data_IF_350354448823
#
_entry.id   IF_350354448823
#
_cell.length_a   1.000
_cell.length_b   1.000
_cell.length_c   1.000
_cell.angle_alpha   90.00
_cell.angle_beta   90.00
_cell.angle_gamma   90.00
#
_symmetry.space_group_name_H-M   'P 1'
#
loop_
_entity.id
_entity.type
_entity.pdbx_description
1 polymer ?
#
# COMPACT_ATOMS: atom_id res chain seq x y z
N UNK A 1 26.18 -68.54 -3.62
CA UNK A 1 27.38 -67.99 -3.72
C UNK A 1 26.72 -66.53 -4.21
N UNK A 2 26.71 -65.16 -3.56
CA UNK A 2 27.00 -64.90 -2.28
C UNK A 2 25.76 -63.69 -2.59
N UNK A 3 25.53 -63.00 -1.30
CA UNK A 3 24.87 -61.55 -0.93
C UNK A 3 25.98 -60.38 -0.98
N UNK A 4 24.94 -59.69 -0.67
CA UNK A 4 25.51 -58.21 -0.64
C UNK A 4 26.41 -56.99 -1.10
N UNK A 5 26.02 -55.91 -1.47
CA UNK A 5 25.56 -54.80 -1.18
C UNK A 5 27.20 -53.72 -0.45
N UNK A 6 27.00 -52.71 -1.27
CA UNK A 6 26.86 -51.18 -0.68
C UNK A 6 26.51 -50.39 -1.45
N UNK A 7 25.87 -49.50 -0.57
CA UNK A 7 25.13 -48.01 -0.42
C UNK A 7 25.64 -47.14 -1.31
N UNK A 8 24.84 -46.12 -2.03
CA UNK A 8 25.55 -44.44 -2.14
C UNK A 8 24.17 -44.26 -1.81
N UNK A 9 23.49 -43.62 -0.59
CA UNK A 9 22.64 -42.69 -0.02
C UNK A 9 23.37 -41.16 -0.52
N UNK A 10 22.17 -40.63 -1.83
CA UNK A 10 22.28 -39.36 -1.95
C UNK A 10 21.12 -38.58 -1.14
N UNK A 11 21.50 -37.67 -0.36
CA UNK A 11 21.03 -36.82 0.90
C UNK A 11 20.63 -36.11 -0.01
N UNK A 12 18.96 -35.56 -0.35
CA UNK A 12 18.48 -34.83 0.94
C UNK A 12 18.28 -33.57 0.58
N UNK A 13 17.74 -32.75 -0.46
CA UNK A 13 17.62 -31.77 -0.66
C UNK A 13 16.26 -31.40 -1.31
N UNK A 14 15.49 -31.61 -0.43
CA UNK A 14 13.91 -31.10 -0.77
C UNK A 14 14.15 -29.48 -1.19
N UNK A 15 13.89 -28.93 -2.05
CA UNK A 15 13.69 -27.57 -2.69
C UNK A 15 12.39 -27.51 -1.63
N UNK A 16 12.37 -26.79 -0.96
CA UNK A 16 11.18 -26.30 -0.73
C UNK A 16 10.75 -25.03 -1.33
N UNK A 17 10.07 -25.33 -2.47
CA UNK A 17 9.52 -24.14 -3.20
C UNK A 17 8.56 -23.49 -2.29
N UNK A 18 8.89 -22.58 -1.06
CA UNK A 18 7.72 -21.67 -0.38
C UNK A 18 7.48 -20.83 -1.68
N UNK A 19 6.79 -21.16 -2.61
CA UNK A 19 6.18 -19.77 -3.14
C UNK A 19 5.40 -19.25 -1.92
N UNK A 20 5.95 -17.59 -2.26
CA UNK A 20 5.34 -17.02 -1.71
C UNK A 20 4.22 -16.98 -1.83
N UNK A 21 3.30 -16.86 -0.68
CA UNK A 21 1.89 -17.19 -0.49
C UNK A 21 1.47 -15.37 -1.33
N UNK A 22 0.15 -15.13 -1.79
CA UNK A 22 0.05 -13.90 -2.09
C UNK A 22 0.15 -13.11 -1.46
N UNK A 23 1.28 -12.16 -2.10
CA UNK A 23 1.82 -10.97 -1.23
C UNK A 23 1.05 -10.13 -1.31
N UNK A 24 0.73 -9.35 0.11
CA UNK A 24 -0.63 -8.43 0.72
C UNK A 24 0.32 -7.27 0.46
N UNK A 25 -0.34 -6.28 -0.15
CA UNK A 25 0.22 -5.36 -0.21
C UNK A 25 -0.14 -4.06 0.41
N UNK A 26 0.26 -3.20 0.65
CA UNK A 26 -0.16 -1.94 1.54
C UNK A 26 -0.90 -1.07 0.52
N UNK A 27 -1.62 -0.47 0.92
CA UNK A 27 -2.28 0.65 0.22
C UNK A 27 -1.27 1.76 0.14
N UNK A 28 -0.30 1.80 0.27
CA UNK A 28 1.01 3.40 0.73
C UNK A 28 1.54 2.81 -0.83
N UNK A 29 1.72 1.36 -0.96
CA UNK A 29 2.25 1.46 -2.30
C UNK A 29 2.23 2.11 -3.38
N UNK A 30 2.24 2.49 -4.35
CA UNK A 30 2.30 2.31 -5.85
C UNK A 30 2.44 1.34 -6.80
N UNK A 31 0.70 1.16 -7.39
CA UNK A 31 0.68 0.51 -8.44
C UNK A 31 0.73 1.01 -9.80
N UNK A 32 0.77 0.08 -10.85
CA UNK A 32 0.67 0.25 -12.33
C UNK A 32 -0.71 0.21 -12.34
N UNK A 33 -1.85 1.63 -13.17
CA UNK A 33 -2.78 1.34 -13.21
C UNK A 33 -2.86 0.52 -14.81
N UNK A 34 -3.76 -0.96 -14.84
CA UNK A 34 -3.75 -1.89 -16.13
C UNK A 34 -4.68 -1.61 -16.73
N UNK A 35 -6.02 -0.15 -16.41
CA UNK A 35 -7.14 -0.30 -16.47
C UNK A 35 -6.58 0.31 -18.32
N UNK A 36 -7.94 -0.98 -18.67
CA UNK A 36 -7.98 -1.09 -20.57
C UNK A 36 -8.79 -0.25 -21.02
N UNK A 37 -8.31 0.23 -22.38
CA UNK A 37 -8.59 1.48 -23.51
C UNK A 37 -8.83 0.49 -24.66
N UNK A 38 -9.81 0.88 -25.74
CA UNK A 38 -9.24 0.13 -26.73
C UNK A 38 -8.23 0.04 -27.91
N UNK A 39 -8.16 -0.70 -28.77
CA UNK A 39 -7.14 -1.17 -29.29
C UNK A 39 -5.85 -1.77 -28.16
N UNK A 40 -6.09 -2.04 -27.15
CA UNK A 40 -5.57 -2.75 -26.49
C UNK A 40 -4.04 -1.84 -25.62
N UNK A 41 -4.69 -0.43 -25.42
CA UNK A 41 -3.71 0.15 -24.20
C UNK A 41 -4.22 0.21 -23.15
N UNK A 42 -3.31 0.24 -22.08
CA UNK A 42 -3.51 0.86 -20.84
C UNK A 42 -3.01 1.84 -20.02
N UNK A 43 -3.61 2.71 -19.04
CA UNK A 43 -3.42 3.80 -18.69
C UNK A 43 -1.96 3.95 -17.96
N UNK A 44 -1.44 2.71 -17.57
CA UNK A 44 0.16 3.00 -17.02
C UNK A 44 0.57 4.21 -16.46
N UNK A 45 -0.32 4.96 -15.21
CA UNK A 45 -0.13 5.83 -14.59
C UNK A 45 0.13 5.01 -13.22
N UNK A 46 1.04 5.30 -12.04
CA UNK A 46 1.48 4.76 -11.01
C UNK A 46 0.92 5.55 -10.34
N UNK A 47 -0.04 4.88 -9.38
CA UNK A 47 -1.11 5.88 -8.51
C UNK A 47 -0.72 4.84 -7.14
N UNK A 48 -0.64 5.67 -6.20
CA UNK A 48 -0.98 4.89 -4.98
C UNK A 48 -2.61 4.21 -4.40
N UNK A 49 -2.41 3.29 -3.74
CA UNK A 49 -3.70 2.48 -3.58
C UNK A 49 -4.41 3.36 -2.74
N UNK A 50 -4.27 4.49 -2.02
CA UNK A 50 -5.13 5.36 -1.55
C UNK A 50 -5.89 6.38 -2.30
N UNK A 51 -5.70 6.86 -3.75
CA UNK A 51 -5.89 7.34 -4.71
C UNK A 51 -6.44 6.81 -5.92
N UNK A 52 -6.64 5.18 -5.17
CA UNK A 52 -7.45 4.23 -6.62
C UNK A 52 -8.63 4.95 -7.40
N UNK A 53 -9.53 5.32 -5.94
CA UNK A 53 -11.17 6.09 -5.94
C UNK A 53 -11.11 7.71 -6.72
N UNK A 54 -10.45 8.40 -6.58
CA UNK A 54 -10.22 9.55 -6.76
C UNK A 54 -9.34 9.29 -8.84
N UNK A 55 -8.89 8.76 -8.66
CA UNK A 55 -8.16 8.04 -9.95
C UNK A 55 -9.06 7.79 -11.50
N UNK A 56 -9.17 6.21 -10.56
CA UNK A 56 -10.36 5.78 -11.61
C UNK A 56 -12.09 6.63 -11.37
N UNK A 57 -11.79 7.75 -10.53
CA UNK A 57 -13.45 8.47 -11.00
C UNK A 57 -13.02 9.88 -11.81
N UNK A 58 -11.48 10.49 -11.87
CA UNK A 58 -11.27 11.41 -12.86
C UNK A 58 -10.38 10.87 -14.38
N UNK A 59 -9.40 9.97 -14.38
CA UNK A 59 -8.99 9.16 -15.31
C UNK A 59 -9.72 8.23 -15.95
N UNK A 60 -10.52 7.81 -15.31
CA UNK A 60 -11.62 6.33 -16.30
C UNK A 60 -13.23 6.93 -16.21
N UNK A 61 -13.13 8.14 -15.89
CA UNK A 61 -14.79 8.48 -16.13
C UNK A 61 -15.59 7.60 -15.18
N UNK A 62 -15.48 7.11 -14.49
CA UNK A 62 -16.44 5.99 -13.17
C UNK A 62 -16.90 6.92 -12.39
N UNK A 63 -17.64 7.46 -12.65
CA UNK A 63 -18.55 8.46 -11.73
C UNK A 63 -20.28 8.25 -12.03
N UNK A 64 -20.96 8.45 -11.05
CA UNK A 64 -22.42 8.33 -10.96
C UNK A 64 -22.87 7.95 -9.88
N UNK A 65 -23.86 7.58 -9.46
CA UNK A 65 -24.64 7.02 -8.04
C UNK A 65 -24.25 5.89 -7.63
N UNK A 66 -24.11 5.36 -6.55
CA UNK A 66 -23.23 4.77 -6.17
C UNK A 66 -24.38 3.62 -6.63
N UNK A 67 -25.25 3.15 -6.57
CA UNK A 67 -25.99 1.87 -7.71
C UNK A 67 -26.01 1.75 -9.06
N UNK A 68 -25.21 2.66 -9.56
CA UNK A 68 -25.06 2.48 -11.18
C UNK A 68 -24.27 1.49 -11.28
N UNK A 69 -24.44 0.78 -12.43
CA UNK A 69 -23.36 -0.35 -12.32
C UNK A 69 -22.13 0.44 -14.26
N UNK A 70 -20.90 -0.48 -13.59
CA UNK A 70 -20.04 -0.20 -14.25
C UNK A 70 -19.05 -1.34 -14.64
N UNK A 71 -18.36 -1.46 -15.38
CA UNK A 71 -17.53 -2.80 -15.87
C UNK A 71 -15.95 -2.49 -15.52
N UNK A 72 -15.66 -3.25 -14.97
CA UNK A 72 -14.27 -3.20 -14.72
C UNK A 72 -13.35 -3.56 -15.58
N UNK A 73 -12.66 -2.64 -16.50
CA UNK A 73 -11.53 -2.48 -18.04
C UNK A 73 -10.59 -3.14 -17.34
N UNK A 74 -9.81 -3.52 -16.11
CA UNK A 74 -8.35 -3.46 -15.90
C UNK A 74 -7.74 -5.00 -16.18
N UNK A 75 -6.87 -4.89 -17.12
CA UNK A 75 -6.39 -6.22 -17.91
C UNK A 75 -7.59 -6.96 -18.23
N UNK A 76 -8.31 -6.15 -18.85
CA UNK A 76 -9.82 -7.27 -20.20
C UNK A 76 -10.39 -7.56 -18.94
N UNK A 77 -10.70 -7.72 -17.24
CA UNK A 77 -11.48 -8.41 -16.47
C UNK A 77 -12.85 -8.60 -16.82
N UNK A 78 -13.72 -7.59 -17.42
CA UNK A 78 -15.07 -7.47 -17.82
C UNK A 78 -16.11 -7.86 -16.81
N UNK A 79 -15.81 -7.75 -15.69
CA UNK A 79 -16.95 -8.18 -15.01
C UNK A 79 -17.75 -6.33 -13.91
N UNK A 80 -18.95 -6.65 -13.92
CA UNK A 80 -19.88 -5.79 -13.78
C UNK A 80 -20.08 -5.44 -12.30
N UNK A 81 -19.79 -4.12 -11.32
CA UNK A 81 -20.07 -3.92 -10.26
C UNK A 81 -21.09 -2.97 -9.80
N UNK A 82 -21.72 -2.75 -8.97
CA UNK A 82 -21.73 -1.36 -8.74
C UNK A 82 -20.80 -0.15 -8.49
N UNK A 83 -20.84 0.90 -8.75
CA UNK A 83 -20.15 1.96 -8.55
C UNK A 83 -18.96 1.97 -7.46
N UNK A 84 -19.51 1.63 -6.41
CA UNK A 84 -19.28 1.59 -4.80
C UNK A 84 -18.48 0.26 -4.54
N UNK A 85 -18.85 -0.62 -5.35
CA UNK A 85 -17.69 -1.75 -5.16
C UNK A 85 -17.13 -1.76 -6.05
N UNK A 86 -16.89 -1.55 -7.24
CA UNK A 86 -15.86 -1.08 -8.30
C UNK A 86 -14.39 -0.98 -7.61
N UNK A 87 -14.76 0.06 -6.91
CA UNK A 87 -13.00 -0.04 -6.52
C UNK A 87 -12.35 -0.76 -5.40
N UNK A 88 -13.91 -1.50 -4.40
CA UNK A 88 -12.78 -2.54 -3.50
C UNK A 88 -12.87 -3.62 -4.29
N UNK A 89 -13.04 -4.17 -5.68
CA UNK A 89 -12.78 -5.10 -6.70
C UNK A 89 -11.43 -4.72 -7.11
N UNK A 90 -10.77 -3.50 -7.34
CA UNK A 90 -9.72 -3.20 -8.20
C UNK A 90 -8.75 -3.49 -6.98
N UNK A 91 -8.75 -2.65 -5.46
CA UNK A 91 -8.13 -3.10 -4.57
C UNK A 91 -7.56 -4.52 -4.51
N UNK A 92 -8.70 -4.85 -4.20
CA UNK A 92 -8.37 -6.60 -3.55
C UNK A 92 -7.68 -7.70 -4.89
N UNK A 93 -8.49 -8.04 -6.18
CA UNK A 93 -8.45 -9.29 -6.91
C UNK A 93 -7.23 -8.21 -8.34
N UNK A 94 -7.25 -7.08 -8.06
CA UNK A 94 -5.58 -6.29 -9.03
C UNK A 94 -4.79 -5.65 -8.26
N UNK A 95 -4.93 -5.11 -7.48
CA UNK A 95 -3.70 -4.59 -6.90
C UNK A 95 -3.35 -5.50 -5.77
N UNK A 96 -4.06 -6.71 -5.07
CA UNK A 96 -3.82 -7.82 -4.00
C UNK A 96 -3.57 -6.87 -2.78
N UNK A 97 -3.88 -5.32 -2.27
CA UNK A 97 -4.19 -4.76 -1.35
C UNK A 97 -4.62 -4.99 0.06
N UNK A 98 -4.60 -5.49 0.99
CA UNK A 98 -4.91 -5.81 2.17
C UNK A 98 -4.71 -4.80 3.32
N UNK A 99 -5.52 -4.84 4.06
CA UNK A 99 -5.87 -3.88 5.29
C UNK A 99 -5.28 -5.05 6.50
N UNK A 100 -4.47 -3.83 7.52
CA UNK A 100 -3.97 -4.89 8.81
C UNK A 100 -4.29 -3.95 10.07
N UNK A 101 -4.96 -4.80 10.76
CA UNK A 101 -4.90 -4.10 11.92
C UNK A 101 -3.23 -4.10 12.79
N UNK A 102 -3.41 -3.39 13.77
CA UNK A 102 -2.38 -3.15 14.89
C UNK A 102 -2.27 -4.57 15.72
N UNK A 103 -3.20 -5.05 16.05
CA UNK A 103 -3.39 -6.39 16.26
C UNK A 103 -2.93 -7.69 15.64
N UNK A 104 -2.76 -7.45 14.02
CA UNK A 104 -1.69 -8.50 13.18
C UNK A 104 -2.84 -9.16 12.59
N UNK A 105 -4.49 -9.04 12.31
CA UNK A 105 -5.49 -9.38 11.71
C UNK A 105 -5.32 -8.78 10.52
N UNK A 106 -5.20 -8.86 9.16
CA UNK A 106 -5.45 -9.08 7.96
C UNK A 106 -7.23 -9.36 7.38
N UNK A 107 -7.18 -8.07 7.20
CA UNK A 107 -8.72 -7.82 6.24
C UNK A 107 -8.63 -7.52 4.74
N UNK A 108 -9.52 -7.85 3.91
CA UNK A 108 -9.74 -7.60 2.14
C UNK A 108 -9.96 -6.09 2.12
N UNK A 109 -10.94 -5.80 3.25
CA UNK A 109 -11.66 -4.84 3.23
C UNK A 109 -11.69 -3.57 4.14
N UNK A 110 -11.44 -1.65 4.03
CA UNK A 110 -11.25 -0.86 4.74
C UNK A 110 -12.72 -0.68 5.68
N UNK A 111 -13.80 -1.28 5.54
CA UNK A 111 -15.09 -0.68 5.85
C UNK A 111 -14.35 -1.92 7.33
N UNK A 112 -14.28 -3.27 6.81
CA UNK A 112 -14.57 -4.23 7.87
C UNK A 112 -13.13 -4.41 8.96
N UNK A 113 -12.04 -3.75 8.33
CA UNK A 113 -11.09 -3.29 9.43
C UNK A 113 -11.24 -2.08 10.31
N UNK A 114 -12.01 -1.08 10.05
CA UNK A 114 -12.70 -0.34 10.63
C UNK A 114 -13.47 -0.61 11.39
N UNK A 115 -14.36 -1.49 11.36
CA UNK A 115 -15.80 -2.04 12.31
C UNK A 115 -14.81 -3.00 13.34
N UNK A 116 -13.87 -3.87 12.89
CA UNK A 116 -12.69 -4.41 13.72
C UNK A 116 -12.04 -3.25 14.61
N UNK A 117 -11.36 -2.59 14.13
CA UNK A 117 -10.62 -1.68 14.82
C UNK A 117 -11.54 -0.97 16.04
N UNK A 118 -13.19 -0.98 16.17
CA UNK A 118 -13.68 -0.61 17.22
C UNK A 118 -14.26 -1.26 18.46
N UNK A 119 -13.77 -2.92 18.25
CA UNK A 119 -13.75 -3.48 19.41
C UNK A 119 -12.27 -4.11 19.52
N UNK A 120 -11.48 -3.85 19.21
CA UNK A 120 -9.87 -4.18 18.92
C UNK A 120 -9.22 -3.55 20.27
N UNK A 121 -8.81 -4.18 21.42
CA UNK A 121 -7.96 -4.25 22.45
C UNK A 121 -6.51 -4.00 21.63
N UNK A 122 -5.99 -4.41 20.58
CA UNK A 122 -5.05 -4.93 20.06
C UNK A 122 -3.85 -4.05 19.71
N UNK A 123 -3.13 -3.39 20.51
CA UNK A 123 -2.12 -2.15 20.70
C UNK A 123 -1.10 -3.05 19.95
N UNK A 124 -0.37 -3.26 18.56
CA UNK A 124 0.44 -3.54 18.64
C UNK A 124 1.85 -3.09 19.53
N UNK A 125 2.47 -3.84 20.56
CA UNK A 125 3.41 -3.20 21.59
C UNK A 125 4.50 -2.62 20.60
N UNK A 126 4.18 -1.52 20.69
CA UNK A 126 5.71 -0.58 20.79
C UNK A 126 6.16 -0.64 21.72
N UNK A 127 7.08 -0.56 22.03
CA UNK A 127 8.00 -0.16 23.44
C UNK A 127 8.38 1.22 22.90
N UNK A 128 7.68 2.21 23.19
CA UNK A 128 8.02 3.22 23.57
C UNK A 128 8.35 3.18 25.04
N UNK A 129 9.47 2.97 25.32
CA UNK A 129 10.39 3.75 26.82
C UNK A 129 10.03 5.08 26.61
N UNK A 130 8.94 5.66 27.51
CA UNK A 130 8.98 6.46 28.11
C UNK A 130 10.16 6.39 28.82
N UNK A 131 11.11 7.34 28.14
CA UNK A 131 12.28 8.39 28.91
C UNK A 131 11.62 9.23 29.44
N UNK A 132 11.31 9.74 30.82
CA UNK A 132 10.85 10.61 31.77
C UNK A 132 12.25 11.98 30.91
N UNK A 133 11.16 12.59 29.86
CA UNK A 133 11.90 14.05 29.87
C UNK A 133 11.99 14.76 31.07
N UNK A 134 12.80 14.88 31.72
CA UNK A 134 13.00 15.58 32.87
C UNK A 134 13.43 16.87 32.45
N UNK A 135 12.14 18.19 32.46
CA UNK A 135 12.79 19.43 32.01
C UNK A 135 13.26 19.98 33.40
N UNK A 136 14.84 20.09 32.86
CA UNK A 136 15.36 21.64 33.89
C UNK A 136 15.48 22.23 32.75
N UNK A 137 15.44 23.72 33.46
CA UNK A 137 15.57 24.89 33.07
C UNK A 137 16.79 25.34 33.42
N UNK A 138 17.63 26.24 32.01
CA UNK A 138 18.77 26.97 32.00
C UNK A 138 18.78 28.38 31.35
N UNK A 139 19.01 29.29 31.54
CA UNK A 139 18.08 30.47 31.27
C UNK A 139 18.62 31.21 29.85
N UNK A 140 18.03 32.55 29.12
CA UNK A 140 18.05 33.33 28.11
C UNK A 140 19.09 34.27 28.51
N UNK A 141 20.03 34.33 27.14
CA UNK A 141 20.77 35.71 27.22
C UNK A 141 20.34 36.32 25.82
N UNK A 142 19.83 37.53 26.22
CA UNK A 142 19.54 38.20 24.95
C UNK A 142 20.80 38.65 24.07
N UNK A 143 20.30 38.78 23.22
CA UNK A 143 21.28 39.49 21.84
C UNK A 143 20.23 40.00 20.58
N UNK A 144 20.15 40.72 20.24
CA UNK A 144 19.65 41.32 18.90
C UNK A 144 19.99 43.16 19.06
N UNK A 145 20.40 43.80 18.33
CA UNK A 145 20.79 43.09 16.91
C UNK A 145 21.52 44.26 16.04
N UNK A 146 21.86 43.85 15.07
CA UNK A 146 22.69 44.74 13.69
C UNK A 146 21.96 44.17 12.41
N UNK A 147 20.91 44.72 12.12
CA UNK A 147 20.77 45.30 10.12
C UNK A 147 21.93 45.88 9.53
N UNK A 148 22.44 45.63 8.15
CA UNK A 148 22.32 46.57 7.23
C UNK A 148 22.84 45.63 5.19
N UNK A 149 21.90 46.32 4.40
CA UNK A 149 22.16 46.35 3.24
C UNK A 149 22.34 44.94 2.50
N UNK A 150 21.76 44.76 1.28
CA UNK A 150 20.98 45.01 0.05
C UNK A 150 22.35 44.99 -0.71
N UNK A 151 22.57 43.86 -1.39
CA UNK A 151 22.83 44.57 -3.28
C UNK A 151 22.78 43.30 -4.07
N UNK A 152 21.86 43.70 -5.14
CA UNK A 152 22.33 43.07 -6.39
C UNK A 152 22.07 41.77 -6.96
N UNK A 153 21.34 41.49 -8.26
CA UNK A 153 21.24 40.63 -9.15
C UNK A 153 22.40 40.43 -10.15
N UNK A 154 22.69 39.92 -10.84
CA UNK A 154 23.43 39.96 -12.68
C UNK A 154 22.55 39.89 -13.41
N UNK A 155 22.54 40.59 -14.31
CA UNK A 155 22.26 40.58 -16.36
C UNK A 155 22.64 39.79 -16.56
N UNK A 156 22.36 38.51 -17.65
CA UNK A 156 23.22 38.20 -19.19
C UNK A 156 23.95 37.12 -18.91
N UNK A 157 23.87 36.39 -19.69
CA UNK A 157 24.56 35.93 -21.53
C UNK A 157 23.38 35.09 -21.95
#
# INVERSE_FOLDING_TARGET
>A
MSNHFYSRSSNGLSDSSTTPGPVAHSPEELFLCMWGYPHGLHCDDLIRGTDLHNHLRETHEIRGKESARAECRWNHCGREFNIGSLCEHVEEMHMGIAYFCDCGSKFSRRDTLSNHKKNCSGQRSGTAQSVPTNVRNLPATAGDPKNFSEAQRPDGL
#
